data_IF_716217373056
#
_entry.id   IF_716217373056
#
_cell.length_a   1.000
_cell.length_b   1.000
_cell.length_c   1.000
_cell.angle_alpha   90.00
_cell.angle_beta   90.00
_cell.angle_gamma   90.00
#
_symmetry.space_group_name_H-M   'P 1'
#
loop_
_entity.id
_entity.type
_entity.pdbx_description
1 polymer ?
#
# COMPACT_ATOMS: atom_id res chain seq x y z
N UNK A 1 -7.55 4.73 -37.72
CA UNK A 1 -8.80 3.81 -37.91
C UNK A 1 -7.88 2.96 -36.31
N UNK A 2 -8.41 3.29 -35.86
CA UNK A 2 -8.45 2.51 -34.49
C UNK A 2 -8.28 1.06 -34.93
N UNK A 3 -7.27 -0.16 -34.20
CA UNK A 3 -7.70 -1.27 -35.02
C UNK A 3 -8.59 -1.98 -34.89
N UNK A 4 -9.00 -2.98 -35.71
CA UNK A 4 -10.29 -3.88 -35.59
C UNK A 4 -10.42 -4.62 -34.45
N UNK A 5 -10.09 -4.44 -33.19
CA UNK A 5 -10.04 -5.13 -31.87
C UNK A 5 -11.61 -4.42 -31.40
N UNK A 6 -12.48 -5.29 -31.23
CA UNK A 6 -13.54 -5.48 -30.41
C UNK A 6 -13.78 -4.78 -28.98
N UNK A 7 -14.83 -4.45 -28.53
CA UNK A 7 -14.18 -4.00 -27.12
C UNK A 7 -15.00 -4.97 -26.36
N UNK A 8 -14.74 -5.02 -25.06
CA UNK A 8 -15.09 -5.72 -24.53
C UNK A 8 -17.11 -6.32 -24.07
N UNK A 9 -17.71 -5.37 -24.54
CA UNK A 9 -19.12 -5.51 -24.85
C UNK A 9 -19.34 -5.87 -25.70
N UNK A 10 -19.07 -5.86 -27.01
CA UNK A 10 -18.59 -6.77 -28.34
C UNK A 10 -18.87 -8.10 -28.09
N UNK A 11 -18.16 -8.86 -27.15
CA UNK A 11 -17.64 -9.42 -26.58
C UNK A 11 -18.75 -10.81 -25.74
N UNK A 12 -19.55 -9.87 -25.30
CA UNK A 12 -20.45 -10.04 -24.28
C UNK A 12 -21.17 -11.89 -24.78
N UNK A 13 -22.02 -11.35 -25.77
CA UNK A 13 -23.00 -12.16 -26.46
C UNK A 13 -21.94 -13.70 -27.19
N UNK A 14 -20.87 -13.24 -26.90
CA UNK A 14 -19.82 -14.70 -27.72
C UNK A 14 -19.60 -14.89 -26.10
N UNK A 15 -19.10 -14.15 -25.39
CA UNK A 15 -18.65 -15.09 -24.01
C UNK A 15 -20.33 -15.62 -23.07
N UNK A 16 -20.96 -15.61 -23.30
CA UNK A 16 -21.93 -16.77 -22.73
C UNK A 16 -22.52 -17.84 -23.78
N UNK A 17 -22.07 -17.82 -24.85
CA UNK A 17 -22.29 -19.13 -25.69
C UNK A 17 -20.64 -20.11 -26.06
N UNK A 18 -19.55 -18.91 -25.36
CA UNK A 18 -18.15 -19.81 -25.82
C UNK A 18 -17.90 -21.27 -24.89
N UNK A 19 -18.14 -21.50 -23.97
CA UNK A 19 -17.83 -22.47 -23.39
C UNK A 19 -18.74 -23.82 -23.94
N UNK A 20 -19.93 -23.34 -24.25
CA UNK A 20 -20.75 -24.28 -25.18
C UNK A 20 -20.58 -24.81 -26.29
N UNK A 21 -19.86 -23.72 -27.32
CA UNK A 21 -19.29 -23.78 -28.55
C UNK A 21 -18.25 -24.98 -28.27
N UNK A 22 -17.24 -24.01 -27.58
CA UNK A 22 -15.53 -25.29 -27.47
C UNK A 22 -15.98 -26.61 -27.34
N UNK A 23 -17.21 -26.88 -26.33
CA UNK A 23 -17.81 -28.17 -25.52
C UNK A 23 -17.93 -29.17 -27.41
N UNK A 24 -18.85 -28.31 -28.29
CA UNK A 24 -19.36 -28.83 -29.66
C UNK A 24 -17.94 -28.55 -30.44
N UNK A 25 -16.74 -28.61 -29.93
CA UNK A 25 -15.17 -28.65 -30.77
C UNK A 25 -14.98 -27.55 -31.59
N UNK A 26 -15.65 -26.17 -31.74
CA UNK A 26 -15.69 -25.08 -32.25
C UNK A 26 -14.27 -24.43 -31.55
N UNK A 27 -13.62 -23.88 -32.52
CA UNK A 27 -12.01 -23.23 -32.41
C UNK A 27 -12.04 -21.87 -32.39
N UNK A 28 -13.06 -21.28 -32.76
CA UNK A 28 -13.30 -19.80 -33.13
C UNK A 28 -14.62 -19.02 -33.46
N UNK A 29 -14.71 -18.22 -33.76
CA UNK A 29 -15.93 -17.11 -34.09
C UNK A 29 -15.62 -16.66 -35.01
N UNK A 30 -16.40 -16.23 -35.99
CA UNK A 30 -16.13 -14.94 -37.23
C UNK A 30 -17.26 -14.11 -36.45
N UNK A 31 -16.10 -13.23 -36.69
CA UNK A 31 -16.64 -11.21 -36.26
C UNK A 31 -16.97 -10.82 -37.21
N UNK A 32 -18.21 -10.28 -37.44
CA UNK A 32 -18.68 -9.24 -38.89
C UNK A 32 -18.47 -7.65 -38.21
N UNK A 33 -17.67 -7.28 -38.71
CA UNK A 33 -17.51 -5.90 -38.08
C UNK A 33 -18.23 -4.38 -39.23
N UNK A 34 -18.68 -3.56 -38.76
CA UNK A 34 -19.18 -2.85 -39.45
C UNK A 34 -18.79 -1.43 -39.46
N UNK A 35 -18.06 -0.87 -40.44
CA UNK A 35 -17.84 0.56 -40.26
C UNK A 35 -18.15 1.06 -42.09
N UNK A 36 -18.95 2.16 -41.05
CA UNK A 36 -20.02 2.49 -42.34
C UNK A 36 -20.96 1.87 -42.96
N UNK A 37 -21.04 1.94 -43.88
CA UNK A 37 -21.34 0.88 -45.34
C UNK A 37 -20.33 -0.48 -45.35
N UNK A 38 -19.60 -0.52 -45.08
CA UNK A 38 -18.26 -1.51 -45.68
C UNK A 38 -18.80 -2.45 -44.08
N UNK A 39 -18.56 -3.93 -44.12
CA UNK A 39 -18.25 -4.97 -43.26
C UNK A 39 -17.40 -5.71 -43.66
N UNK A 40 -16.55 -5.86 -42.77
CA UNK A 40 -15.29 -6.95 -42.54
C UNK A 40 -15.60 -8.45 -41.86
N UNK A 41 -15.29 -9.15 -42.32
CA UNK A 41 -15.30 -11.03 -41.48
C UNK A 41 -13.72 -10.69 -40.60
N UNK A 42 -13.90 -11.04 -39.41
CA UNK A 42 -12.32 -11.36 -39.13
C UNK A 42 -12.71 -12.64 -38.16
N UNK A 43 -11.83 -13.57 -38.42
CA UNK A 43 -11.51 -14.81 -37.21
C UNK A 43 -11.03 -14.87 -36.05
N UNK A 44 -11.34 -14.80 -34.98
CA UNK A 44 -10.52 -15.16 -33.76
C UNK A 44 -10.83 -16.36 -33.08
N UNK A 45 -9.99 -16.71 -32.38
CA UNK A 45 -9.99 -18.22 -31.98
C UNK A 45 -10.85 -18.03 -30.72
N UNK A 46 -10.83 -18.88 -30.18
CA UNK A 46 -11.43 -18.58 -28.47
C UNK A 46 -10.30 -18.63 -27.57
N UNK A 47 -9.35 -18.59 -28.10
CA UNK A 47 -8.39 -18.88 -26.86
C UNK A 47 -7.96 -17.19 -27.19
N UNK A 48 -7.67 -16.20 -28.62
CA UNK A 48 -7.71 -15.03 -28.62
C UNK A 48 -8.82 -14.26 -27.77
N UNK A 49 -9.81 -14.62 -27.64
CA UNK A 49 -10.68 -14.01 -27.22
C UNK A 49 -10.91 -14.01 -25.57
N UNK A 50 -10.29 -15.10 -25.51
CA UNK A 50 -10.11 -15.71 -23.60
C UNK A 50 -8.82 -14.57 -22.84
N UNK A 51 -7.62 -14.58 -24.02
CA UNK A 51 -6.87 -14.01 -23.72
C UNK A 51 -6.96 -11.93 -23.67
N UNK A 52 -7.44 -11.78 -24.67
CA UNK A 52 -8.23 -10.30 -24.67
C UNK A 52 -9.26 -9.68 -23.45
N UNK A 53 -10.03 -11.07 -23.35
CA UNK A 53 -10.86 -10.35 -21.97
C UNK A 53 -10.23 -10.49 -20.40
N UNK A 54 -8.87 -11.63 -20.76
CA UNK A 54 -8.07 -11.48 -19.41
C UNK A 54 -8.07 -10.12 -19.39
N UNK A 55 -6.80 -9.84 -20.36
CA UNK A 55 -6.56 -8.67 -20.44
C UNK A 55 -7.06 -7.38 -20.17
N UNK A 56 -8.43 -6.98 -20.79
CA UNK A 56 -9.23 -6.03 -20.39
C UNK A 56 -9.78 -6.16 -18.90
N UNK A 57 -10.24 -7.00 -18.42
CA UNK A 57 -10.64 -7.26 -17.26
C UNK A 57 -9.64 -7.24 -15.88
N UNK A 58 -8.34 -7.01 -16.30
CA UNK A 58 -6.94 -6.83 -15.20
C UNK A 58 -6.47 -5.64 -16.23
N UNK A 59 -6.58 -4.76 -16.90
CA UNK A 59 -6.11 -3.80 -17.64
C UNK A 59 -5.34 -2.59 -16.73
N UNK A 60 -5.91 -2.49 -15.80
CA UNK A 60 -5.26 -1.52 -14.03
C UNK A 60 -3.59 -2.57 -14.41
N UNK A 61 -3.77 -3.94 -13.86
CA UNK A 61 -2.71 -4.41 -13.56
C UNK A 61 -1.65 -4.82 -14.57
N UNK A 62 -2.03 -5.33 -15.76
CA UNK A 62 -1.56 -5.33 -17.00
C UNK A 62 -0.15 -3.98 -17.13
N UNK A 63 -1.19 -2.63 -17.52
CA UNK A 63 -1.08 -1.40 -17.22
C UNK A 63 0.88 -1.03 -16.30
N UNK A 64 0.19 -1.15 -15.16
CA UNK A 64 1.10 -1.24 -13.53
C UNK A 64 2.10 -2.24 -14.19
N UNK A 65 1.93 -3.36 -14.53
CA UNK A 65 2.40 -4.26 -14.19
C UNK A 65 4.13 -4.32 -15.72
N UNK A 66 3.45 -3.51 -16.91
CA UNK A 66 4.22 -3.41 -18.25
C UNK A 66 4.92 -1.79 -17.55
N UNK A 67 4.57 -0.79 -16.84
CA UNK A 67 5.07 0.22 -16.29
C UNK A 67 6.90 -0.59 -15.33
N UNK A 68 6.54 -1.12 -14.24
CA UNK A 68 7.16 -1.67 -13.78
C UNK A 68 7.93 -2.82 -14.55
N UNK A 69 7.88 -3.01 -15.26
CA UNK A 69 8.80 -4.01 -16.14
C UNK A 69 10.00 -3.03 -16.91
N UNK A 70 9.06 -1.74 -17.25
CA UNK A 70 9.86 -0.98 -18.18
C UNK A 70 10.43 -0.38 -17.36
N UNK A 71 10.12 -0.05 -16.06
CA UNK A 71 11.51 0.55 -15.03
C UNK A 71 12.81 -0.18 -14.83
N UNK A 72 12.52 -1.38 -14.70
CA UNK A 72 13.42 -2.28 -14.79
C UNK A 72 14.64 -2.66 -15.78
N UNK A 73 14.17 -2.68 -16.88
CA UNK A 73 14.63 -2.63 -18.43
C UNK A 73 15.16 -0.88 -18.36
N UNK A 74 15.49 -0.12 -17.93
CA UNK A 74 15.50 1.15 -18.01
C UNK A 74 17.25 1.44 -16.82
N UNK A 75 17.22 0.80 -15.91
CA UNK A 75 17.70 0.59 -14.79
C UNK A 75 19.15 0.84 -15.32
N UNK A 76 19.85 1.43 -14.81
CA UNK A 76 21.50 1.82 -15.48
C UNK A 76 22.07 0.14 -14.86
N UNK A 77 23.13 -0.29 -15.89
CA UNK A 77 23.93 -1.54 -14.95
C UNK A 77 24.50 -0.84 -13.90
N UNK A 78 24.34 -1.45 -12.79
CA UNK A 78 24.90 -1.55 -11.40
C UNK A 78 23.77 -0.44 -10.97
N UNK A 79 23.49 0.14 -11.07
CA UNK A 79 22.17 1.18 -10.27
C UNK A 79 21.60 0.00 -9.15
N UNK A 80 21.85 0.68 -7.84
CA UNK A 80 21.11 0.22 -6.52
C UNK A 80 20.88 -1.18 -6.54
N UNK A 81 21.56 -1.98 -5.55
CA UNK A 81 21.50 -3.61 -5.85
C UNK A 81 20.50 -4.47 -7.04
N UNK A 82 20.82 -4.10 -8.07
CA UNK A 82 20.24 -4.67 -9.23
C UNK A 82 20.89 -5.70 -9.14
N UNK A 83 21.43 -6.87 -8.38
CA UNK A 83 22.56 -8.26 -8.83
C UNK A 83 21.06 -9.47 -8.81
N UNK A 84 20.21 -9.13 -8.05
CA UNK A 84 18.90 -10.16 -7.69
C UNK A 84 17.81 -9.77 -8.65
N UNK A 85 17.69 -8.50 -8.90
CA UNK A 85 16.24 -8.11 -10.02
C UNK A 85 16.63 -7.53 -11.22
N UNK A 86 16.37 -8.58 -12.50
CA UNK A 86 15.89 -8.60 -13.69
C UNK A 86 14.70 -8.50 -14.37
N UNK A 87 14.78 -7.96 -15.64
CA UNK A 87 13.55 -7.64 -15.79
C UNK A 87 13.03 -8.78 -16.59
N UNK A 88 13.45 -9.67 -16.27
CA UNK A 88 13.22 -11.30 -16.76
C UNK A 88 12.86 -12.16 -15.10
N UNK A 89 13.02 -12.11 -13.87
CA UNK A 89 12.53 -12.29 -12.86
C UNK A 89 10.67 -11.60 -12.84
N UNK A 90 10.76 -10.51 -13.04
CA UNK A 90 9.64 -9.88 -13.10
C UNK A 90 8.37 -10.26 -14.42
N UNK A 91 8.86 -10.55 -15.37
CA UNK A 91 8.37 -11.06 -16.73
C UNK A 91 8.12 -12.34 -16.27
N UNK A 92 8.55 -12.75 -15.24
CA UNK A 92 8.36 -14.35 -15.17
C UNK A 92 7.04 -14.69 -14.03
N UNK A 93 6.90 -13.36 -13.74
CA UNK A 93 5.60 -13.41 -12.43
C UNK A 93 4.50 -13.58 -12.88
N UNK A 94 3.61 -14.25 -12.58
CA UNK A 94 1.75 -14.31 -12.95
C UNK A 94 1.54 -13.04 -12.11
N UNK A 95 0.44 -12.32 -13.40
CA UNK A 95 -0.15 -11.33 -12.83
C UNK A 95 -0.74 -11.23 -10.88
N UNK A 96 -1.26 -12.48 -10.68
CA UNK A 96 -1.47 -12.79 -9.02
C UNK A 96 -0.64 -12.90 -8.13
N UNK A 97 0.36 -12.74 -8.63
CA UNK A 97 1.68 -13.02 -8.00
C UNK A 97 1.55 -11.89 -6.47
N UNK A 98 1.54 -12.29 -5.15
CA UNK A 98 1.50 -11.61 -4.15
C UNK A 98 3.13 -11.73 -3.95
N UNK A 99 3.13 -9.93 -3.70
CA UNK A 99 4.61 -10.29 -2.76
C UNK A 99 4.11 -9.63 -1.19
N UNK A 100 4.21 -10.99 -0.13
CA UNK A 100 3.96 -10.91 1.01
C UNK A 100 5.38 -10.21 2.12
N UNK A 101 4.50 -9.05 2.55
CA UNK A 101 5.11 -8.09 4.02
C UNK A 101 4.81 -9.45 4.94
N UNK A 102 5.43 -9.15 5.95
CA UNK A 102 5.33 -9.73 7.17
C UNK A 102 3.24 -9.74 7.57
N UNK A 103 2.46 -8.86 7.21
CA UNK A 103 1.11 -8.90 7.11
C UNK A 103 0.32 -8.35 6.60
N UNK A 104 1.00 -7.25 5.13
CA UNK A 104 0.36 -6.49 3.95
C UNK A 104 1.09 -7.38 2.87
N UNK A 105 -0.39 -8.17 2.54
CA UNK A 105 -0.49 -9.11 0.76
C UNK A 105 -0.40 -7.90 0.15
N UNK A 106 0.47 -7.55 -0.40
CA UNK A 106 0.87 -6.41 -2.07
C UNK A 106 0.50 -7.39 -3.56
N UNK A 107 -0.36 -7.04 -4.53
CA UNK A 107 -0.19 -7.75 -5.55
C UNK A 107 1.36 -7.08 -6.18
N UNK A 108 1.70 -8.15 -6.87
CA UNK A 108 3.11 -7.39 -7.73
C UNK A 108 3.27 -6.44 -8.21
N UNK A 109 2.11 -6.41 -8.94
CA UNK A 109 1.73 -5.43 -10.36
C UNK A 109 1.57 -3.80 -9.58
N UNK A 110 1.22 -4.00 -8.36
CA UNK A 110 0.85 -2.78 -7.76
C UNK A 110 1.95 -1.83 -7.64
N UNK A 111 3.49 -2.54 -7.19
CA UNK A 111 4.40 -2.13 -7.06
C UNK A 111 4.73 -1.18 -8.64
N UNK A 112 4.32 -1.45 -9.95
CA UNK A 112 3.20 -0.31 -11.18
C UNK A 112 3.60 0.91 -10.39
N UNK A 113 3.09 1.58 -9.53
CA UNK A 113 2.36 2.80 -9.52
C UNK A 113 3.72 3.15 -8.86
N UNK A 114 4.73 2.64 -8.27
CA UNK A 114 6.27 3.52 -8.08
C UNK A 114 7.18 4.11 -9.34
N UNK A 115 6.34 2.93 -10.69
CA UNK A 115 7.04 3.48 -12.07
C UNK A 115 7.33 4.70 -12.40
N UNK A 116 6.00 5.22 -12.15
CA UNK A 116 5.77 6.58 -12.59
C UNK A 116 4.93 7.10 -11.67
N UNK A 117 4.64 9.01 -11.83
CA UNK A 117 4.25 9.72 -11.20
C UNK A 117 2.61 9.58 -10.49
N UNK A 118 2.43 8.20 -10.14
CA UNK A 118 0.50 7.39 -10.46
C UNK A 118 0.64 7.86 -8.49
N UNK A 119 -0.29 7.69 -8.60
CA UNK A 119 -0.88 7.44 -6.65
C UNK A 119 -0.08 5.95 -6.62
N UNK A 120 0.17 6.09 -5.10
CA UNK A 120 0.44 5.06 -4.16
C UNK A 120 -0.06 4.27 -3.79
N UNK A 121 -0.74 3.10 -3.84
CA UNK A 121 -1.98 2.26 -3.09
C UNK A 121 -1.26 2.30 -1.91
N UNK A 122 -2.26 2.32 -0.61
CA UNK A 122 -2.43 1.85 0.98
C UNK A 122 -1.71 0.84 0.28
N UNK A 123 -1.67 -0.38 0.04
CA UNK A 123 -1.49 -1.54 0.66
C UNK A 123 0.56 -1.91 -0.02
N UNK A 124 0.81 -0.68 -0.70
CA UNK A 124 2.29 -0.44 -1.24
C UNK A 124 2.84 0.13 -0.14
N UNK A 125 2.47 1.50 0.89
CA UNK A 125 2.51 2.24 1.77
C UNK A 125 2.99 0.91 2.62
N UNK A 126 1.96 0.31 3.30
CA UNK A 126 2.19 -0.52 4.23
C UNK A 126 2.88 -1.25 4.48
N UNK A 127 3.22 -1.82 2.82
CA UNK A 127 4.41 -2.58 2.89
C UNK A 127 5.26 -2.26 3.59
N UNK A 128 5.87 -0.45 2.55
CA UNK A 128 6.91 -0.22 3.05
C UNK A 128 6.88 0.21 4.55
N UNK A 129 6.17 0.82 5.04
CA UNK A 129 5.86 0.80 6.71
C UNK A 129 6.35 -0.36 7.20
N UNK A 130 6.07 -1.88 7.27
CA UNK A 130 6.53 -2.79 7.41
C UNK A 130 7.79 -2.88 7.49
N UNK A 131 8.81 -2.70 5.73
CA UNK A 131 10.16 -3.07 5.75
C UNK A 131 10.75 -1.79 6.58
N UNK A 132 10.44 -0.20 7.01
CA UNK A 132 10.73 0.66 8.11
C UNK A 132 10.83 0.29 9.12
N UNK A 133 9.87 -0.60 9.55
CA UNK A 133 9.21 -1.16 10.89
C UNK A 133 10.60 -2.28 11.42
N UNK A 134 11.04 -3.01 10.09
CA UNK A 134 11.95 -4.54 10.62
C UNK A 134 13.44 -3.41 10.17
N UNK A 135 13.49 -2.82 9.21
CA UNK A 135 15.10 -2.40 9.17
C UNK A 135 15.17 -0.89 10.75
N UNK A 136 14.39 -0.31 10.95
CA UNK A 136 14.21 0.62 12.52
C UNK A 136 14.70 -0.64 13.54
N UNK A 137 13.86 -1.03 13.48
CA UNK A 137 13.76 -2.57 14.73
C UNK A 137 15.49 -3.38 14.73
N UNK A 138 16.46 -3.46 13.39
CA UNK A 138 17.39 -3.68 13.16
C UNK A 138 18.32 -2.96 13.60
N UNK A 139 18.17 -1.77 13.52
CA UNK A 139 19.39 -0.45 13.75
C UNK A 139 19.03 0.06 15.33
N UNK A 140 18.29 -0.28 15.55
CA UNK A 140 17.59 -0.28 17.27
C UNK A 140 18.33 -0.69 18.28
N UNK A 141 18.95 -0.01 19.26
CA UNK A 141 19.52 -1.10 20.72
C UNK A 141 18.03 -1.86 20.78
N UNK A 142 18.39 -3.02 21.35
CA UNK A 142 17.25 -4.60 21.63
C UNK A 142 16.41 -3.99 22.98
N UNK A 143 16.42 -2.65 23.87
CA UNK A 143 15.51 -1.86 24.54
C UNK A 143 14.95 -0.73 24.09
N UNK A 144 14.94 -0.53 23.09
CA UNK A 144 13.80 0.49 22.88
C UNK A 144 12.80 0.24 21.69
N UNK A 145 12.00 0.89 21.07
CA UNK A 145 10.70 0.64 20.48
C UNK A 145 10.40 1.69 19.92
N UNK A 146 10.16 2.10 18.62
CA UNK A 146 9.18 3.13 18.34
C UNK A 146 8.32 2.23 16.97
N UNK A 147 6.64 2.77 17.06
CA UNK A 147 5.82 2.00 16.29
C UNK A 147 5.74 3.26 14.97
N UNK A 148 5.64 2.02 13.85
CA UNK A 148 5.28 2.50 12.27
C UNK A 148 4.22 1.87 12.59
N UNK A 149 3.11 2.71 11.90
CA UNK A 149 1.51 2.21 11.94
C UNK A 149 1.35 2.06 10.50
N UNK A 150 0.44 1.07 9.93
CA UNK A 150 -0.41 1.18 8.30
C UNK A 150 -0.91 2.48 8.05
N UNK A 151 -1.56 2.87 6.68
CA UNK A 151 -2.46 3.61 6.85
C UNK A 151 -3.54 3.69 6.99
N UNK A 152 -4.26 2.52 7.53
CA UNK A 152 -5.33 2.36 8.33
C UNK A 152 -5.52 3.10 9.50
N UNK A 153 -4.52 2.87 10.32
CA UNK A 153 -4.50 3.29 11.93
C UNK A 153 -5.21 4.70 12.13
N UNK A 154 -4.93 5.93 11.18
CA UNK A 154 -5.36 6.98 11.73
C UNK A 154 -6.21 7.32 11.40
N UNK A 155 -6.62 6.79 10.21
CA UNK A 155 -8.35 6.39 9.86
C UNK A 155 -9.42 5.63 10.89
N UNK A 156 -8.77 4.52 11.38
CA UNK A 156 -9.38 3.99 12.77
C UNK A 156 -9.41 4.55 13.92
N UNK A 157 -8.50 5.43 13.94
CA UNK A 157 -8.50 6.54 15.03
C UNK A 157 -9.48 7.16 15.40
N UNK A 158 -9.56 8.28 14.11
CA UNK A 158 -10.17 9.48 13.90
C UNK A 158 -11.54 8.63 13.78
N UNK A 159 -12.09 7.56 13.49
CA UNK A 159 -13.60 7.16 13.59
C UNK A 159 -13.62 6.44 14.88
N UNK A 160 -13.05 6.10 15.77
CA UNK A 160 -13.30 5.88 17.10
C UNK A 160 -13.04 7.11 18.09
N UNK A 161 -12.73 7.93 17.71
CA UNK A 161 -12.72 9.12 18.23
C UNK A 161 -14.15 9.96 18.12
N UNK A 162 -14.62 10.09 17.06
CA UNK A 162 -15.57 10.59 16.37
C UNK A 162 -16.99 10.12 17.18
N UNK A 163 -17.07 8.69 17.75
CA UNK A 163 -17.91 8.39 18.63
C UNK A 163 -18.23 9.77 19.91
N UNK A 164 -19.63 9.87 19.71
CA UNK A 164 -20.28 10.87 21.31
C UNK A 164 -19.46 10.20 22.48
N UNK A 165 -19.59 10.93 23.08
CA UNK A 165 -19.12 10.75 24.91
C UNK A 165 -20.31 10.29 25.45
N UNK A 166 -20.58 9.43 25.97
CA UNK A 166 -19.72 8.64 26.86
C UNK A 166 -19.15 7.23 26.20
N UNK A 167 -20.19 6.81 24.96
CA UNK A 167 -19.84 5.99 24.36
C UNK A 167 -18.50 5.83 23.26
N UNK A 168 -17.89 6.71 23.31
CA UNK A 168 -16.52 7.16 22.88
C UNK A 168 -15.59 5.89 24.01
N UNK A 169 -15.01 4.79 23.33
CA UNK A 169 -14.31 3.24 23.83
C UNK A 169 -13.48 2.93 22.78
N UNK A 170 -12.10 2.56 23.23
CA UNK A 170 -11.01 2.08 22.08
C UNK A 170 -11.68 0.80 22.03
N UNK A 171 -11.36 0.32 20.89
CA UNK A 171 -11.56 -1.18 20.53
C UNK A 171 -10.48 -2.39 21.12
N UNK A 172 -10.69 -3.52 21.23
CA UNK A 172 -9.38 -4.46 21.40
C UNK A 172 -8.31 -3.82 20.85
N UNK A 173 -8.13 -3.98 19.44
CA UNK A 173 -6.82 -3.30 18.93
C UNK A 173 -5.88 -2.02 19.93
N UNK A 174 -7.20 -1.21 19.58
CA UNK A 174 -6.16 0.26 20.39
C UNK A 174 -6.16 -0.15 22.11
N UNK A 175 -6.95 -0.61 22.74
CA UNK A 175 -6.66 -1.40 24.03
C UNK A 175 -5.39 -1.73 24.16
N UNK A 176 -4.99 -3.04 23.61
CA UNK A 176 -3.56 -3.79 23.25
C UNK A 176 -2.41 -2.67 23.19
N UNK A 177 -2.65 -1.84 22.08
CA UNK A 177 -1.84 -0.81 21.31
C UNK A 177 -1.51 0.28 23.00
N UNK A 178 -2.43 1.00 23.59
CA UNK A 178 -2.77 1.55 24.73
C UNK A 178 -1.49 0.69 25.89
N UNK A 179 -1.95 -0.50 26.10
CA UNK A 179 -1.23 -1.26 26.93
C UNK A 179 0.20 -1.56 26.80
N UNK A 180 0.25 -2.09 25.42
CA UNK A 180 2.00 -2.02 24.60
C UNK A 180 2.84 -0.85 24.88
N UNK A 181 2.19 0.20 24.68
CA UNK A 181 2.37 2.08 24.99
C UNK A 181 3.22 2.58 26.73
N UNK A 182 1.91 1.75 27.55
CA UNK A 182 2.22 2.13 28.77
C UNK A 182 3.54 1.28 29.25
N UNK A 183 3.36 -0.26 29.11
CA UNK A 183 4.41 -0.95 29.55
C UNK A 183 6.10 -0.20 28.68
N UNK A 184 6.22 0.08 27.96
CA UNK A 184 7.33 0.30 27.58
C UNK A 184 7.35 1.81 27.83
N UNK A 185 6.74 2.58 27.84
CA UNK A 185 7.03 4.37 28.44
C UNK A 185 7.51 4.34 30.21
N UNK A 186 6.75 2.87 30.67
CA UNK A 186 6.76 2.91 32.07
C UNK A 186 8.46 2.32 32.53
N UNK A 187 8.97 1.75 31.34
CA UNK A 187 10.15 1.00 31.38
C UNK A 187 11.20 2.12 30.84
N UNK A 188 10.46 3.50 30.35
CA UNK A 188 12.02 4.23 29.49
C UNK A 188 12.41 3.85 28.23
N UNK A 189 11.63 2.59 27.75
CA UNK A 189 11.94 1.90 26.49
C UNK A 189 11.06 2.65 25.05
N UNK A 190 9.77 3.29 25.43
CA UNK A 190 8.95 4.13 24.23
C UNK A 190 9.53 5.13 23.95
N UNK A 191 9.83 5.05 22.25
CA UNK A 191 10.46 6.32 21.45
C UNK A 191 9.31 7.18 21.02
N UNK A 192 8.43 6.42 20.44
CA UNK A 192 7.84 7.18 19.93
C UNK A 192 6.54 6.70 18.92
N UNK A 193 5.89 7.23 18.01
CA UNK A 193 5.05 6.32 16.65
C UNK A 193 5.42 7.11 15.29
N UNK A 194 5.04 6.65 14.10
CA UNK A 194 5.10 7.03 13.15
C UNK A 194 3.88 6.70 12.16
N UNK A 195 3.17 7.25 12.05
CA UNK A 195 1.68 6.75 10.81
C UNK A 195 1.64 7.97 9.84
N UNK A 196 1.02 7.26 8.96
CA UNK A 196 0.29 8.22 7.63
C UNK A 196 -1.25 8.57 8.03
N UNK A 197 -1.81 9.60 7.58
CA UNK A 197 -3.28 10.04 7.48
C UNK A 197 -3.58 9.77 5.62
N UNK A 198 -4.80 8.96 5.06
CA UNK A 198 -4.82 8.80 3.92
C UNK A 198 -6.14 9.72 4.03
N UNK A 199 -6.59 10.52 3.64
CA UNK A 199 -7.43 11.58 3.34
C UNK A 199 -8.30 11.90 1.60
N UNK A 200 -9.02 11.93 1.29
CA UNK A 200 -9.35 12.11 -0.35
C UNK A 200 -8.10 11.83 -1.39
N UNK A 201 -7.70 10.12 -1.15
CA UNK A 201 -6.42 10.06 -2.05
C UNK A 201 -5.04 11.18 -1.81
N UNK A 202 -5.12 11.59 -0.69
CA UNK A 202 -3.91 12.60 -0.04
C UNK A 202 -2.99 11.98 1.40
N UNK A 203 -2.46 11.74 1.06
CA UNK A 203 -0.93 11.36 2.58
C UNK A 203 -0.75 12.65 3.35
N UNK A 204 -0.97 12.68 4.65
CA UNK A 204 -0.35 13.76 5.71
C UNK A 204 0.29 12.60 6.01
N UNK A 205 1.75 12.97 6.82
CA UNK A 205 2.90 12.54 7.74
C UNK A 205 2.84 12.75 9.34
N UNK A 206 2.65 11.90 9.79
CA UNK A 206 2.62 12.01 11.66
C UNK A 206 3.92 11.19 12.21
N UNK A 207 4.60 12.08 12.71
CA UNK A 207 5.96 11.49 13.50
C UNK A 207 5.97 11.79 15.39
N UNK A 208 5.82 11.21 16.08
CA UNK A 208 5.63 11.48 17.59
C UNK A 208 6.49 11.07 18.45
N UNK A 209 8.06 11.66 18.80
CA UNK A 209 9.00 12.08 19.50
C UNK A 209 8.42 11.73 20.71
N UNK A 210 8.12 10.75 21.58
CA UNK A 210 7.63 10.75 23.06
C UNK A 210 8.74 11.29 23.83
N UNK A 211 9.96 11.35 23.86
CA UNK A 211 11.24 11.83 24.42
C UNK A 211 11.17 13.34 24.50
N UNK A 212 10.84 13.99 23.73
CA UNK A 212 10.59 15.15 23.75
C UNK A 212 9.12 16.11 23.73
N UNK A 213 8.38 15.16 23.51
CA UNK A 213 6.70 15.54 23.12
C UNK A 213 6.08 16.17 21.96
N UNK A 214 7.18 16.03 21.03
CA UNK A 214 7.30 17.04 19.66
C UNK A 214 6.74 15.97 18.97
N UNK A 215 5.17 16.29 18.46
CA UNK A 215 4.90 15.90 17.37
C UNK A 215 5.26 16.51 15.69
N UNK A 216 5.64 16.06 15.04
CA UNK A 216 6.50 16.55 13.45
C UNK A 216 4.95 15.66 12.65
N UNK A 217 4.40 16.56 11.91
CA UNK A 217 3.69 16.75 10.37
C UNK A 217 3.90 17.32 9.29
N UNK A 218 3.36 16.86 8.38
CA UNK A 218 3.84 17.63 7.17
C UNK A 218 2.64 17.28 6.24
N UNK A 219 2.26 18.00 5.35
CA UNK A 219 1.57 17.68 3.91
C UNK A 219 1.91 18.63 3.25
N UNK A 220 2.16 18.04 2.25
CA UNK A 220 2.76 18.40 0.81
C UNK A 220 1.88 19.21 -0.50
N UNK A 221 1.07 19.56 0.25
CA UNK A 221 0.06 20.07 -0.65
C UNK A 221 -0.54 21.26 0.04
N UNK A 222 0.25 21.73 1.60
CA UNK A 222 -0.49 22.66 2.46
C UNK A 222 0.03 24.33 2.13
N UNK A 223 0.79 24.35 0.62
CA UNK A 223 1.51 25.23 -0.02
C UNK A 223 1.90 26.55 1.19
N UNK A 224 2.49 26.07 2.01
CA UNK A 224 3.66 27.11 2.62
C UNK A 224 2.17 27.22 4.03
N UNK A 225 0.93 27.08 4.07
CA UNK A 225 0.13 27.22 5.36
C UNK A 225 0.45 25.68 6.36
N UNK A 226 0.48 26.23 7.72
CA UNK A 226 0.39 25.48 8.74
C UNK A 226 -0.11 24.16 8.76
N UNK A 227 0.27 22.51 8.28
CA UNK A 227 -0.49 21.50 7.81
C UNK A 227 -1.01 21.30 8.93
N UNK A 228 -0.89 21.67 10.20
CA UNK A 228 -1.61 21.42 11.64
C UNK A 228 -2.90 22.45 11.48
N UNK A 229 -3.27 23.10 10.71
CA UNK A 229 -4.71 24.14 10.36
C UNK A 229 -5.13 23.35 9.23
N UNK A 230 -5.57 22.38 9.23
CA UNK A 230 -6.31 21.71 8.68
C UNK A 230 -6.85 21.05 9.40
N UNK A 231 -8.51 21.08 9.01
CA UNK A 231 -9.22 20.25 10.41
C UNK A 231 -9.32 18.87 10.37
N UNK A 232 -8.78 18.29 9.32
CA UNK A 232 -8.22 16.89 9.56
C UNK A 232 -7.08 16.29 10.14
N UNK A 233 -6.58 17.28 9.94
CA UNK A 233 -4.73 17.20 10.62
C UNK A 233 -5.11 17.86 12.28
N UNK A 234 -5.88 18.31 12.82
CA UNK A 234 -6.24 18.93 13.83
C UNK A 234 -7.09 18.07 14.80
N UNK A 235 -8.20 17.40 14.09
CA UNK A 235 -9.04 15.96 14.30
C UNK A 235 -7.95 14.86 14.86
N UNK A 236 -7.04 14.54 14.10
CA UNK A 236 -6.10 13.42 14.04
C UNK A 236 -5.35 14.02 15.26
N UNK A 237 -4.69 14.70 15.17
CA UNK A 237 -4.01 15.83 17.05
C UNK A 237 -4.58 14.90 18.03
N UNK A 238 -5.93 15.44 17.99
CA UNK A 238 -6.88 15.76 18.78
C UNK A 238 -7.00 14.09 19.48
N UNK A 239 -7.15 13.08 18.01
CA UNK A 239 -7.34 11.21 18.40
C UNK A 239 -5.85 10.73 18.88
N UNK A 240 -4.98 11.52 18.82
CA UNK A 240 -3.94 11.32 19.21
C UNK A 240 -3.48 11.19 20.59
N UNK A 241 -3.75 12.35 20.87
CA UNK A 241 -3.40 13.12 22.36
C UNK A 241 -5.01 12.06 23.14
N UNK A 242 -5.60 11.76 22.85
CA UNK A 242 -6.89 11.05 23.39
C UNK A 242 -6.50 9.69 23.41
N UNK A 243 -5.71 9.26 22.21
CA UNK A 243 -4.58 8.01 22.52
C UNK A 243 -4.23 7.85 24.00
N UNK A 244 -3.54 8.78 23.91
CA UNK A 244 -2.26 9.00 24.78
C UNK A 244 -2.40 9.14 26.22
N UNK A 245 -3.80 9.98 26.09
CA UNK A 245 -3.96 10.67 27.93
C UNK A 245 -4.04 9.50 28.98
N UNK A 246 -3.16 9.62 29.94
CA UNK A 246 -3.54 8.66 31.15
C UNK A 246 -2.12 7.95 30.69
N UNK A 247 -1.31 7.77 30.00
CA UNK A 247 -0.22 7.09 29.71
C UNK A 247 0.50 7.72 30.77
N UNK A 248 1.76 6.99 30.81
CA UNK A 248 3.17 7.23 31.21
C UNK A 248 3.90 8.27 30.03
N UNK A 249 3.25 8.29 29.41
CA UNK A 249 4.53 9.04 28.09
C UNK A 249 4.26 10.70 28.54
N UNK A 250 5.18 11.22 27.54
CA UNK A 250 4.73 12.93 27.10
C UNK A 250 3.70 12.65 26.58
N UNK A 251 2.97 14.09 26.82
CA UNK A 251 1.66 13.93 25.91
C UNK A 251 2.28 15.34 24.57
N UNK A 252 1.64 15.49 23.96
CA UNK A 252 2.00 16.21 22.75
C UNK A 252 2.15 17.99 23.14
N UNK A 253 3.40 18.47 23.05
CA UNK A 253 3.86 19.57 23.54
C UNK A 253 4.14 20.80 22.90
N UNK A 254 4.38 20.25 21.65
CA UNK A 254 4.67 21.19 20.69
C UNK A 254 4.67 20.24 18.66
N UNK A 255 4.17 21.08 18.03
CA UNK A 255 3.64 20.55 16.68
C UNK A 255 4.97 21.01 15.72
N UNK A 256 6.20 20.27 15.12
CA UNK A 256 6.87 21.29 14.36
C UNK A 256 6.59 20.19 12.50
N UNK A 257 6.92 21.19 12.33
CA UNK A 257 7.17 20.98 10.59
C UNK A 257 8.03 19.90 10.27
N UNK A 258 8.12 18.89 9.55
CA UNK A 258 8.85 18.08 9.05
C UNK A 258 9.98 18.40 8.52
N UNK A 259 10.00 19.67 7.47
CA UNK A 259 11.28 20.24 6.55
C UNK A 259 11.20 19.62 5.34
N UNK A 260 9.72 19.20 4.75
CA UNK A 260 10.12 18.60 3.12
C UNK A 260 9.57 19.57 2.45
N UNK A 261 10.27 19.54 1.10
CA UNK A 261 9.69 20.20 0.21
C UNK A 261 8.17 19.89 -0.22
N UNK A 262 6.90 20.91 -1.21
CA UNK A 262 5.89 20.46 -1.67
C UNK A 262 6.02 20.15 -2.81
N UNK A 263 5.02 19.19 -2.76
CA UNK A 263 4.75 18.46 -4.30
C UNK A 263 4.10 19.65 -5.63
N UNK A 264 4.08 19.13 -6.46
CA UNK A 264 3.71 19.82 -8.14
C UNK A 264 2.31 19.50 -7.58
N UNK A 265 1.38 20.50 -7.85
CA UNK A 265 -0.01 19.99 -7.73
C UNK A 265 -0.31 19.09 -9.24
N UNK A 266 0.25 18.41 -9.84
CA UNK A 266 -0.12 17.54 -10.89
C UNK A 266 0.83 16.14 -10.46
N UNK A 267 2.10 15.92 -9.75
CA UNK A 267 2.15 14.51 -8.64
C UNK A 267 1.50 14.39 -8.12
N UNK A 268 1.59 12.71 -7.88
CA UNK A 268 0.95 11.89 -7.02
C UNK A 268 1.84 10.89 -6.16
N UNK A 269 2.73 12.01 -5.37
CA UNK A 269 3.62 11.80 -4.76
C UNK A 269 3.34 11.72 -3.17
N UNK A 270 2.38 12.75 -2.78
CA UNK A 270 2.28 12.59 -1.86
C UNK A 270 2.53 11.19 -0.45
N UNK A 271 1.87 10.17 -0.99
CA UNK A 271 2.33 8.96 -0.03
C UNK A 271 3.94 8.55 0.05
N UNK A 272 4.57 9.09 -0.99
CA UNK A 272 6.15 8.76 -0.77
C UNK A 272 6.81 10.14 0.22
N UNK A 273 6.15 11.49 -0.53
CA UNK A 273 6.56 12.12 0.42
C UNK A 273 6.49 12.56 1.94
N UNK A 274 5.27 11.63 2.28
CA UNK A 274 5.24 12.11 3.63
C UNK A 274 5.71 10.77 4.38
N UNK A 275 5.77 9.49 3.94
CA UNK A 275 7.12 8.25 4.18
C UNK A 275 8.45 8.90 4.15
N UNK A 276 8.90 9.33 2.98
CA UNK A 276 9.96 9.93 3.17
C UNK A 276 10.24 10.70 4.81
N UNK A 277 9.62 11.56 4.78
CA UNK A 277 9.66 12.50 5.79
C UNK A 277 9.94 11.89 7.85
N UNK A 278 9.59 10.66 7.63
CA UNK A 278 9.31 9.49 8.52
C UNK A 278 10.61 8.86 8.41
N UNK A 279 10.72 8.61 7.13
CA UNK A 279 12.20 7.64 7.27
C UNK A 279 13.13 8.47 7.83
N UNK A 280 13.47 9.83 7.28
CA UNK A 280 14.58 10.52 7.86
C UNK A 280 14.11 11.04 9.34
N UNK A 281 13.26 11.02 9.91
CA UNK A 281 13.14 11.43 11.38
C UNK A 281 13.62 10.07 12.07
N UNK A 282 13.53 8.83 11.41
CA UNK A 282 13.95 7.54 11.75
C UNK A 282 15.35 7.02 11.45
N UNK A 283 15.74 8.10 10.71
CA UNK A 283 17.20 8.01 10.31
C UNK A 283 17.79 6.27 9.84
N UNK A 284 16.48 5.72 9.11
CA UNK A 284 16.30 5.44 7.77
C UNK A 284 16.79 5.56 6.37
N UNK A 285 16.65 6.50 6.17
CA UNK A 285 17.50 7.36 4.80
C UNK A 285 17.47 8.56 5.19
N UNK A 286 18.65 9.23 4.48
CA UNK A 286 19.10 10.62 4.92
C UNK A 286 18.69 11.58 3.68
N UNK A 287 18.50 10.72 2.43
CA UNK A 287 17.54 12.00 1.11
C UNK A 287 16.52 12.63 1.41
N UNK A 288 16.64 13.76 1.76
CA UNK A 288 15.67 14.50 1.73
C UNK A 288 14.39 14.83 0.19
N UNK A 289 13.28 14.70 0.29
CA UNK A 289 12.16 14.64 -1.15
C UNK A 289 12.68 16.21 -1.55
N UNK A 290 12.80 15.79 -2.72
CA UNK A 290 12.56 17.35 -3.40
C UNK A 290 12.34 17.10 -4.89
N UNK A 291 11.02 18.20 -5.45
CA UNK A 291 10.37 17.15 -6.71
C UNK A 291 10.96 16.52 -8.01
N UNK A 292 12.23 17.24 -7.66
CA UNK A 292 13.48 16.49 -8.87
C UNK A 292 13.44 15.33 -8.72
N UNK A 293 14.06 14.85 -7.89
CA UNK A 293 14.16 13.69 -7.00
C UNK A 293 13.11 12.50 -7.22
N UNK A 294 11.99 13.06 -7.45
CA UNK A 294 10.44 12.30 -7.29
C UNK A 294 10.81 10.45 -8.15
N UNK A 295 10.91 10.88 -9.32
CA UNK A 295 11.58 9.16 -9.59
C UNK A 295 12.63 8.79 -8.92
N UNK A 296 13.79 9.44 -8.14
CA UNK A 296 14.61 8.47 -7.34
C UNK A 296 14.20 7.89 -6.51
N UNK A 297 12.98 8.26 -6.22
CA UNK A 297 12.72 7.95 -4.75
C UNK A 297 11.75 6.83 -4.77
N UNK A 298 11.12 7.34 -6.09
CA UNK A 298 9.86 5.82 -6.18
C UNK A 298 10.81 4.47 -6.65
N UNK A 299 12.17 5.23 -7.97
CA UNK A 299 12.49 3.81 -8.36
C UNK A 299 13.48 3.30 -6.70
N UNK A 300 13.97 3.82 -6.04
CA UNK A 300 14.74 3.08 -4.87
C UNK A 300 13.27 2.48 -4.23
N UNK A 301 12.13 3.26 -4.08
CA UNK A 301 11.28 2.20 -3.00
C UNK A 301 11.08 0.82 -3.62
N UNK A 302 10.45 1.24 -4.81
CA UNK A 302 10.46 -0.03 -5.94
C UNK A 302 11.43 -1.08 -5.42
N UNK A 303 12.89 -0.67 -5.78
CA UNK A 303 14.16 -1.47 -5.76
C UNK A 303 14.16 -1.91 -4.22
N UNK A 304 14.03 -1.81 -3.56
CA UNK A 304 14.23 -2.20 -2.15
C UNK A 304 12.59 -3.18 -1.99
N UNK A 305 11.76 -2.88 -2.31
CA UNK A 305 10.47 -3.46 -2.05
C UNK A 305 10.64 -4.93 -2.42
N UNK A 306 11.01 -4.41 -3.74
CA UNK A 306 10.93 -6.48 -4.66
C UNK A 306 12.78 -6.92 -4.31
N UNK A 307 13.59 -6.24 -3.83
CA UNK A 307 14.78 -7.12 -3.23
C UNK A 307 14.22 -7.07 -2.03
N UNK A 308 13.84 -6.95 -0.93
CA UNK A 308 13.10 -7.41 0.20
C UNK A 308 12.37 -8.94 -0.14
N UNK A 309 11.59 -8.73 -0.83
CA UNK A 309 10.72 -10.18 -0.87
C UNK A 309 11.25 -11.63 -2.04
N UNK A 310 12.17 -10.65 -2.93
CA UNK A 310 13.13 -11.96 -3.61
C UNK A 310 13.89 -12.50 -2.28
N UNK A 311 14.87 -11.60 -1.39
CA UNK A 311 15.49 -12.49 -0.46
C UNK A 311 14.64 -13.14 0.60
N UNK A 312 13.56 -12.60 1.27
CA UNK A 312 12.78 -13.60 1.91
C UNK A 312 12.53 -14.77 0.95
N UNK A 313 11.67 -14.67 -0.18
CA UNK A 313 11.89 -15.91 -0.86
C UNK A 313 13.13 -17.02 -0.84
N UNK A 314 13.69 -16.45 -1.09
CA UNK A 314 15.08 -17.08 -1.00
C UNK A 314 15.27 -17.88 0.35
N UNK A 315 15.11 -17.38 1.31
CA UNK A 315 15.18 -17.84 2.88
C UNK A 315 13.95 -18.95 2.77
N UNK A 316 12.86 -19.12 2.63
CA UNK A 316 12.04 -19.68 2.98
C UNK A 316 12.04 -21.24 2.05
N UNK A 317 12.44 -21.03 0.58
CA UNK A 317 12.82 -22.01 0.13
C UNK A 317 14.14 -22.61 0.62
N UNK A 318 15.49 -22.45 1.20
CA UNK A 318 16.60 -22.83 2.33
C UNK A 318 15.90 -23.01 3.29
N UNK A 319 14.80 -22.69 3.64
CA UNK A 319 14.04 -23.19 5.05
C UNK A 319 12.84 -23.61 5.29
N UNK A 320 12.54 -24.68 4.68
CA UNK A 320 11.32 -25.83 4.56
C UNK A 320 10.07 -25.73 5.73
N UNK A 321 11.02 -25.82 6.67
CA UNK A 321 10.46 -26.22 8.28
C UNK A 321 10.10 -25.00 8.92
N UNK A 322 9.61 -24.40 7.72
CA UNK A 322 9.10 -22.61 8.46
C UNK A 322 7.80 -22.65 7.93
N UNK A 323 7.65 -23.60 7.09
CA UNK A 323 6.13 -23.04 6.48
C UNK A 323 5.09 -24.61 6.59
N UNK A 324 5.89 -25.55 7.26
CA UNK A 324 5.20 -26.90 8.08
C UNK A 324 4.33 -26.54 8.74
N UNK A 325 4.14 -25.90 9.84
CA UNK A 325 3.40 -25.71 11.23
C UNK A 325 2.38 -24.91 11.11
N UNK A 326 2.13 -24.17 9.75
CA UNK A 326 0.89 -23.31 10.03
C UNK A 326 -0.78 -24.19 10.08
N UNK A 327 -0.53 -25.20 9.69
CA UNK A 327 -2.26 -26.30 8.86
C UNK A 327 -2.56 -26.77 10.37
N UNK A 328 -1.42 -26.91 11.53
CA UNK A 328 -2.00 -28.11 12.27
C UNK A 328 -2.33 -27.13 13.77
N UNK A 329 -2.04 -25.54 13.67
CA UNK A 329 -2.50 -25.00 15.07
C UNK A 329 -3.02 -24.08 15.63
N UNK A 330 -4.98 -25.39 14.54
CA UNK A 330 -5.84 -25.31 15.10
C UNK A 330 -6.65 -25.62 16.51
N UNK A 331 -5.78 -26.17 17.40
CA UNK A 331 -5.96 -26.90 18.30
C UNK A 331 -5.27 -26.15 19.42
N UNK A 332 -5.97 -24.85 20.03
CA UNK A 332 -6.15 -24.52 22.11
C UNK A 332 -4.60 -24.23 22.56
N UNK A 333 -4.09 -23.19 22.30
CA UNK A 333 -3.54 -22.83 23.15
C UNK A 333 -3.12 -21.48 23.31
N UNK A 334 -3.44 -20.39 24.55
CA UNK A 334 -3.58 -19.21 24.96
C UNK A 334 -2.25 -18.65 24.69
N UNK A 335 -1.09 -19.09 24.48
CA UNK A 335 0.32 -18.75 24.68
C UNK A 335 0.74 -18.01 23.85
N UNK A 336 1.29 -17.11 23.19
CA UNK A 336 2.02 -16.20 22.81
C UNK A 336 1.93 -16.01 21.24
N UNK A 337 0.75 -15.57 21.02
CA UNK A 337 0.04 -14.80 19.44
C UNK A 337 1.13 -13.52 19.38
N UNK A 338 2.80 -13.10 20.13
CA UNK A 338 2.98 -11.60 20.30
C UNK A 338 3.29 -11.30 18.39
N UNK A 339 3.19 -11.70 17.50
CA UNK A 339 3.72 -11.51 16.03
C UNK A 339 2.68 -11.34 15.01
N UNK A 340 1.31 -12.17 15.26
CA UNK A 340 0.79 -11.44 14.33
C UNK A 340 -0.11 -10.08 14.54
N UNK A 341 0.40 -9.32 13.17
CA UNK A 341 -0.32 -8.02 13.26
C UNK A 341 -1.74 -8.42 12.45
N UNK A 342 -2.34 -9.85 12.35
CA UNK A 342 -3.72 -10.08 12.55
C UNK A 342 -4.42 -9.63 13.07
N UNK A 343 -4.34 -8.32 14.49
CA UNK A 343 -5.12 -7.49 15.05
C UNK A 343 -5.85 -6.34 14.22
N UNK A 344 -4.87 -6.15 12.66
CA UNK A 344 -5.51 -5.42 11.65
C UNK A 344 -6.67 -6.57 10.95
N UNK A 345 -6.48 -7.56 10.66
CA UNK A 345 -7.87 -8.51 10.13
C UNK A 345 -8.85 -7.96 10.48
N UNK A 346 -9.34 -6.78 10.31
CA UNK A 346 -10.61 -6.29 10.04
C UNK A 346 -11.03 -7.07 8.82
N UNK A 347 -11.80 -8.54 9.41
CA UNK A 347 -12.97 -8.94 8.76
C UNK A 347 -13.45 -8.14 7.55
N UNK A 348 -13.26 -8.08 6.72
CA UNK A 348 -14.08 -6.99 5.71
C UNK A 348 -14.75 -6.24 5.78
N UNK A 349 -14.74 -4.38 7.09
CA UNK A 349 -16.08 -3.44 6.73
C UNK A 349 -16.61 -3.50 5.33
N UNK A 350 -17.71 -4.12 5.42
CA UNK A 350 -18.33 -3.85 4.33
C UNK A 350 -19.13 -2.03 4.49
N UNK A 351 -18.10 -1.39 3.33
CA UNK A 351 -18.38 0.33 3.86
C UNK A 351 -19.62 -0.04 2.59
N UNK A 352 -21.33 -0.03 3.03
CA UNK A 352 -21.97 -0.38 2.07
C UNK A 352 -21.65 0.90 1.07
N UNK A 353 -22.36 0.31 0.06
CA UNK A 353 -22.61 0.97 -1.74
C UNK A 353 -23.01 2.64 -1.24
N UNK A 354 -22.52 3.43 -1.86
CA UNK A 354 -22.80 4.53 -2.65
C UNK A 354 -22.20 4.38 -3.80
N UNK A 355 -22.77 4.44 -4.78
CA UNK A 355 -23.02 4.96 -6.50
C UNK A 355 -24.20 4.86 -6.96
N UNK A 356 -25.15 5.44 -6.73
CA UNK A 356 -26.49 5.82 -7.58
C UNK A 356 -25.78 6.54 -8.60
N UNK A 357 -25.73 5.92 -9.90
CA UNK A 357 -26.02 6.82 -11.23
C UNK A 357 -27.60 6.64 -11.47
N UNK A 358 -28.03 7.53 -11.65
CA UNK A 358 -29.33 8.04 -12.22
C UNK A 358 -29.08 8.50 -13.50
N UNK A 359 -29.48 7.22 -14.74
CA UNK A 359 -29.69 7.70 -16.14
C UNK A 359 -31.26 8.27 -15.79
N UNK A 360 -31.48 9.87 -16.26
CA UNK A 360 -32.70 10.09 -16.97
C UNK A 360 -32.64 9.87 -18.43
N UNK A 361 -33.62 9.25 -18.69
CA UNK A 361 -34.52 9.23 -20.49
C UNK A 361 -34.50 10.32 -21.01
#
# INVERSE_FOLDING_TARGET
MENGVPQLGDLAAILGEIDAREQEGALGVVLELYSGSLSTFLFWSIQEIRTFVHIENNREAVDLGVQAHRLVCHLPSGSVNSEDVDANFLASLPIRTTIQGFSTPVRAWELGCLAQETAVFDTVLDLRAELAYLTHQVTLSASRSHFIFPSLFASSLIQLFRQPHPNRTFSSQFRRIRAKIQTLSASGKFDGMSFVLCQSGHFTAFHFDSKSGKLYVDDSLSGGSKPWSNTSTSEMISALEWLLSGLRCKQVRKICDMELEQQHAASQSCGVIAFNGIERLLGLYSGRWAPERASEERTRWFMELVNHWQRSRQCMDQAPWLTEDSDNLDSGSDSDEWYSWDCWNLKRINVGNWTQFCFAD
#
